data_IF_486034333706
#
_entry.id   IF_486034333706
#
_cell.length_a   1.000
_cell.length_b   1.000
_cell.length_c   1.000
_cell.angle_alpha   90.00
_cell.angle_beta   90.00
_cell.angle_gamma   90.00
#
_symmetry.space_group_name_H-M   'P 1'
#
loop_
_entity.id
_entity.type
_entity.pdbx_description
1 polymer ?
#
# COMPACT_ATOMS: atom_id res chain seq x y z
N UNK A 1 -2.23 -1.07 -16.17
CA UNK A 1 -2.12 0.11 -15.41
C UNK A 1 -1.66 0.15 -13.71
N UNK A 2 -0.39 1.25 -13.98
CA UNK A 2 0.55 1.32 -13.24
C UNK A 2 -0.01 0.79 -11.54
N UNK A 3 0.50 0.09 -10.55
CA UNK A 3 0.42 -0.03 -9.42
C UNK A 3 1.30 0.56 -8.40
N UNK A 4 0.96 1.22 -7.44
CA UNK A 4 2.16 1.45 -6.52
C UNK A 4 2.47 1.02 -5.55
N UNK A 5 3.62 0.44 -4.96
CA UNK A 5 3.82 0.01 -3.63
C UNK A 5 4.60 0.74 -2.49
N UNK A 6 4.06 0.45 -1.42
CA UNK A 6 4.96 1.27 -0.20
C UNK A 6 5.19 0.34 1.08
N UNK A 7 6.54 0.27 1.12
CA UNK A 7 6.76 -0.88 2.35
C UNK A 7 6.51 -0.65 3.60
N UNK A 8 6.17 0.82 3.74
CA UNK A 8 6.24 1.13 5.34
C UNK A 8 5.66 2.76 5.09
N UNK A 9 4.47 2.95 5.50
CA UNK A 9 4.36 4.47 6.15
C UNK A 9 3.68 4.38 7.37
N UNK A 10 4.32 5.56 7.97
CA UNK A 10 3.73 5.35 9.78
C UNK A 10 2.48 6.26 9.54
N UNK A 11 1.50 5.91 10.83
CA UNK A 11 0.63 6.94 10.61
C UNK A 11 0.51 8.20 10.92
N UNK A 12 0.02 9.06 9.92
CA UNK A 12 -0.39 10.83 9.93
C UNK A 12 0.77 11.38 9.42
N UNK A 13 1.70 10.16 8.74
CA UNK A 13 2.95 10.53 7.52
C UNK A 13 2.65 11.47 6.43
N UNK A 14 3.50 12.20 6.00
CA UNK A 14 2.91 12.15 4.41
C UNK A 14 3.54 11.53 3.66
N UNK A 15 3.52 10.35 4.06
CA UNK A 15 3.37 8.98 3.10
C UNK A 15 2.34 8.42 3.35
N UNK A 16 1.90 8.22 4.35
CA UNK A 16 0.18 7.75 4.82
C UNK A 16 -0.87 8.17 3.98
N UNK A 17 -0.47 9.96 3.41
CA UNK A 17 -1.36 10.97 2.51
C UNK A 17 -1.11 10.50 1.73
N UNK A 18 -0.43 10.54 0.85
CA UNK A 18 -0.03 9.80 -0.51
C UNK A 18 -0.79 8.95 -0.72
N UNK A 19 -0.84 7.30 0.14
CA UNK A 19 -1.29 6.67 0.23
C UNK A 19 -2.83 6.48 0.28
N UNK A 20 -3.61 7.98 0.44
CA UNK A 20 -4.44 8.38 0.70
C UNK A 20 -5.03 8.63 -0.44
N UNK A 21 -4.46 9.97 -1.42
CA UNK A 21 -4.40 10.17 -2.35
C UNK A 21 -4.68 8.81 -3.87
N UNK A 22 -3.59 8.11 -3.29
CA UNK A 22 -3.55 6.75 -4.58
C UNK A 22 -5.05 6.04 -4.58
N UNK A 23 -5.48 5.66 -3.13
CA UNK A 23 -6.50 5.08 -2.92
C UNK A 23 -8.04 5.99 -3.53
N UNK A 24 -7.95 7.50 -3.31
CA UNK A 24 -9.10 8.01 -3.95
C UNK A 24 -8.97 8.26 -5.09
N UNK A 25 -7.51 8.32 -5.73
CA UNK A 25 -7.57 7.84 -7.59
C UNK A 25 -8.29 6.85 -7.95
N UNK A 26 -8.62 5.83 -6.60
CA UNK A 26 -8.68 3.81 -7.37
C UNK A 26 -8.21 3.29 -8.27
N UNK A 27 -6.78 3.51 -7.76
CA UNK A 27 -5.61 2.70 -8.06
C UNK A 27 -5.25 2.05 -7.13
N UNK A 28 -4.77 0.55 -7.48
CA UNK A 28 -3.66 -0.31 -6.81
C UNK A 28 -2.60 0.28 -5.87
N UNK A 29 -2.87 0.04 -4.64
CA UNK A 29 -1.86 0.51 -3.50
C UNK A 29 -1.94 -0.71 -3.06
N UNK A 30 -0.51 -1.30 -3.26
CA UNK A 30 0.06 -2.54 -2.29
C UNK A 30 1.35 -2.21 -1.02
N UNK A 31 1.22 -2.82 -0.01
CA UNK A 31 1.80 -2.70 0.91
C UNK A 31 2.19 -3.90 1.68
N UNK A 32 3.88 -4.28 2.27
CA UNK A 32 3.97 -5.32 3.05
C UNK A 32 2.99 -5.78 4.10
N UNK A 33 2.64 -7.31 4.29
CA UNK A 33 1.95 -7.96 5.17
C UNK A 33 2.59 -7.72 6.74
N UNK A 34 2.99 -6.53 7.12
CA UNK A 34 3.17 -6.37 8.25
C UNK A 34 2.21 -5.29 9.74
N UNK A 35 2.10 -6.13 10.38
CA UNK A 35 1.34 -4.97 11.64
C UNK A 35 1.49 -3.59 11.65
N UNK A 36 2.97 -3.09 11.23
CA UNK A 36 2.97 -2.10 11.12
C UNK A 36 2.09 -0.96 10.51
N UNK A 37 1.64 -1.41 8.87
CA UNK A 37 1.17 -1.62 8.33
C UNK A 37 -0.24 -1.26 8.22
N UNK A 38 -0.73 -1.84 9.53
CA UNK A 38 -2.31 -2.10 9.81
C UNK A 38 -3.12 -1.23 9.38
N UNK A 39 -2.84 0.12 9.79
CA UNK A 39 -3.55 0.96 9.05
C UNK A 39 -4.23 1.12 7.75
N UNK A 40 -2.82 0.75 7.02
CA UNK A 40 -3.17 0.84 5.93
C UNK A 40 -3.90 0.56 5.05
N UNK A 41 -4.03 -1.06 5.81
CA UNK A 41 -4.90 -2.41 5.03
C UNK A 41 -6.12 -1.32 5.43
N UNK A 42 -6.30 -1.14 6.40
CA UNK A 42 -8.09 -0.40 7.39
C UNK A 42 -8.43 0.43 5.58
N UNK A 43 -7.57 1.55 5.48
CA UNK A 43 -7.71 2.35 3.80
C UNK A 43 -8.42 1.45 3.20
N UNK A 44 -7.83 0.37 2.67
CA UNK A 44 -8.37 -0.34 1.51
C UNK A 44 -6.73 -0.85 0.29
N UNK A 45 -5.49 -0.63 1.22
CA UNK A 45 -3.99 -1.12 0.57
C UNK A 45 -4.36 -2.70 0.38
N UNK A 46 -3.73 -2.94 -0.09
CA UNK A 46 -3.73 -4.46 -0.27
C UNK A 46 -2.36 -4.96 0.32
N UNK A 47 -2.47 -5.90 1.09
CA UNK A 47 -1.47 -7.17 1.92
C UNK A 47 -0.46 -7.95 0.30
N UNK A 48 0.97 -7.62 0.70
CA UNK A 48 1.67 -8.25 -0.08
C UNK A 48 2.63 -8.77 0.40
N UNK A 49 2.40 -9.71 0.23
CA UNK A 49 3.88 -10.94 0.95
C UNK A 49 4.87 -10.97 -0.06
N UNK A 50 6.49 -10.87 0.67
CA UNK A 50 7.89 -10.42 -0.07
C UNK A 50 7.66 -11.69 -1.49
N UNK A 51 7.06 -12.98 -0.91
CA UNK A 51 6.52 -14.61 -2.05
C UNK A 51 6.05 -14.12 -3.09
N UNK A 52 5.10 -12.88 -2.81
CA UNK A 52 3.92 -12.82 -4.15
C UNK A 52 4.48 -11.58 -4.81
N UNK A 53 5.64 -11.07 -4.47
CA UNK A 53 5.99 -9.98 -5.73
C UNK A 53 5.68 -9.98 -6.79
N UNK A 54 5.43 -10.80 -7.36
CA UNK A 54 5.73 -11.49 -9.13
C UNK A 54 3.78 -10.96 -9.69
N UNK A 55 3.21 -9.89 -8.14
CA UNK A 55 1.75 -9.45 -8.40
C UNK A 55 2.23 -7.59 -9.03
N UNK A 56 3.32 -7.14 -8.54
CA UNK A 56 3.45 -6.23 -8.71
C UNK A 56 4.29 -6.01 -10.48
N UNK A 57 4.86 -7.01 -11.30
CA UNK A 57 5.38 -6.99 -12.49
C UNK A 57 4.52 -7.21 -13.35
N UNK A 58 2.68 -7.00 -13.08
CA UNK A 58 1.89 -7.69 -14.20
C UNK A 58 1.17 -5.95 -14.99
#
# INVERSE_FOLDING_TARGET
>A
MPSNFVAHAELQSKTEQFCCEVLAWRKPLYTLADNANGHLFRMGAQPLRPDDVSLLLR
#
